data_IF_121398912266
#
_entry.id   IF_121398912266
#
_cell.length_a   1.000
_cell.length_b   1.000
_cell.length_c   1.000
_cell.angle_alpha   90.00
_cell.angle_beta   90.00
_cell.angle_gamma   90.00
#
_symmetry.space_group_name_H-M   'P 1'
#
loop_
_entity.id
_entity.type
_entity.pdbx_description
1 polymer ?
#
# COMPACT_ATOMS: atom_id res chain seq x y z
N UNK A 1 -1.72 6.95 7.89
CA UNK A 1 -1.18 7.79 9.10
C UNK A 1 0.02 8.47 8.63
N UNK A 2 0.28 9.40 9.81
CA UNK A 2 1.62 10.60 9.59
C UNK A 2 0.73 12.21 9.57
N UNK A 3 1.87 13.23 9.67
CA UNK A 3 3.15 12.78 9.88
C UNK A 3 4.16 12.23 11.15
N UNK A 4 5.26 11.40 10.72
CA UNK A 4 6.15 11.44 12.09
C UNK A 4 6.30 12.74 12.57
N UNK A 5 6.87 13.11 13.69
CA UNK A 5 7.18 14.34 14.57
C UNK A 5 8.71 14.36 14.36
N UNK A 6 8.93 15.36 14.08
CA UNK A 6 9.97 16.18 14.00
C UNK A 6 11.52 15.19 12.92
N UNK A 7 12.75 14.71 13.04
CA UNK A 7 13.17 14.03 12.17
C UNK A 7 13.08 12.51 12.38
N UNK A 8 12.16 11.70 13.08
CA UNK A 8 11.57 10.37 13.43
C UNK A 8 10.44 10.41 11.76
N UNK A 9 11.17 9.04 11.11
CA UNK A 9 10.74 9.02 9.84
C UNK A 9 10.43 7.30 9.80
N UNK A 10 9.92 6.69 8.75
CA UNK A 10 9.01 5.58 9.02
C UNK A 10 10.29 4.28 8.20
N UNK A 11 10.93 3.54 9.21
CA UNK A 11 12.13 3.18 8.46
C UNK A 11 11.24 1.44 7.70
N UNK A 12 10.46 0.89 8.17
CA UNK A 12 9.98 -0.13 7.75
C UNK A 12 8.43 -0.18 7.87
N UNK A 13 7.54 -0.50 7.20
CA UNK A 13 5.99 -0.96 6.62
C UNK A 13 6.02 -2.12 6.31
N UNK A 14 5.07 -3.09 7.13
CA UNK A 14 4.61 -4.29 6.33
C UNK A 14 2.90 -4.41 6.65
N UNK A 15 2.81 -5.48 5.46
CA UNK A 15 0.85 -6.02 5.52
C UNK A 15 0.56 -6.49 4.74
N UNK A 16 0.34 -7.63 5.16
CA UNK A 16 -0.80 -8.72 4.03
C UNK A 16 -1.95 -8.15 3.63
N UNK A 17 -2.22 -8.74 2.51
CA UNK A 17 -3.75 -8.66 2.00
C UNK A 17 -3.62 -10.26 0.79
N UNK A 18 -5.55 -10.41 0.90
CA UNK A 18 -6.19 -11.20 -0.33
C UNK A 18 -6.62 -10.05 -0.88
N UNK A 19 -6.11 -9.90 -2.29
CA UNK A 19 -6.84 -8.89 -2.91
C UNK A 19 -8.13 -9.66 -3.29
N UNK A 20 -9.28 -8.21 -3.35
CA UNK A 20 -10.82 -8.11 -3.95
C UNK A 20 -10.72 -8.95 -5.15
N UNK A 21 -11.84 -9.72 -5.62
CA UNK A 21 -12.39 -10.15 -7.09
C UNK A 21 -11.69 -9.04 -8.13
N UNK A 22 -11.08 -9.54 -8.97
CA UNK A 22 -11.45 -7.98 -10.63
C UNK A 22 -12.44 -7.60 -10.46
N UNK A 23 -13.15 -6.54 -10.53
CA UNK A 23 -14.48 -6.19 -10.97
C UNK A 23 -14.50 -6.31 -12.33
N UNK A 24 -16.06 -7.10 -12.44
CA UNK A 24 -16.25 -7.58 -13.73
C UNK A 24 -17.41 -6.90 -14.29
N UNK A 25 -18.02 -5.34 -13.97
CA UNK A 25 -19.22 -4.51 -14.11
C UNK A 25 -18.36 -3.52 -15.17
N UNK A 26 -17.30 -3.28 -15.33
CA UNK A 26 -17.01 -2.32 -16.13
C UNK A 26 -17.05 -2.68 -17.29
N UNK A 27 -17.08 -1.84 -18.42
CA UNK A 27 -17.66 -1.64 -19.94
C UNK A 27 -16.23 -1.54 -20.62
N UNK A 28 -14.88 -0.99 -19.70
CA UNK A 28 -13.90 -0.58 -20.28
C UNK A 28 -12.82 -1.43 -20.37
N UNK A 29 -12.51 -1.60 -21.47
CA UNK A 29 -11.44 -3.14 -22.28
C UNK A 29 -10.12 -2.76 -21.30
N UNK A 30 -9.64 -1.53 -20.94
CA UNK A 30 -8.49 -1.09 -20.02
C UNK A 30 -8.24 -0.58 -18.59
N UNK A 31 -10.07 -1.23 -18.05
CA UNK A 31 -10.46 -1.00 -16.75
C UNK A 31 -8.95 -1.70 -16.25
N UNK A 32 -8.47 -0.65 -14.86
CA UNK A 32 -7.16 -1.42 -14.20
C UNK A 32 -7.34 -0.66 -12.87
N UNK A 33 -7.58 -1.47 -11.64
CA UNK A 33 -7.21 -1.55 -10.18
C UNK A 33 -6.29 -1.62 -9.71
N UNK A 34 -5.31 -0.55 -9.07
CA UNK A 34 -4.43 -1.12 -8.07
C UNK A 34 -4.71 -0.26 -6.89
N UNK A 35 -4.09 -1.13 -5.54
CA UNK A 35 -3.98 -0.94 -4.23
C UNK A 35 -3.44 -0.53 -4.25
N UNK A 36 -3.01 0.49 -3.44
CA UNK A 36 -1.89 1.56 -3.37
C UNK A 36 -1.39 1.66 -1.42
N UNK A 37 0.19 1.66 -1.49
CA UNK A 37 0.85 2.72 -0.37
C UNK A 37 1.59 3.75 -0.96
N UNK A 38 1.33 4.63 -0.49
CA UNK A 38 2.05 5.88 -0.32
C UNK A 38 3.18 5.92 0.56
N UNK A 39 4.57 5.99 0.99
CA UNK A 39 5.27 6.38 1.67
C UNK A 39 5.76 7.71 1.41
N UNK A 40 5.18 8.64 1.36
CA UNK A 40 5.61 9.45 0.06
C UNK A 40 7.51 10.26 -0.38
N UNK A 41 7.32 9.68 -1.65
CA UNK A 41 7.76 10.17 -2.70
C UNK A 41 7.90 9.22 -3.94
N UNK A 42 7.37 9.46 -5.35
CA UNK A 42 7.50 8.95 -6.42
C UNK A 42 7.77 6.95 -6.23
N UNK A 43 7.25 6.12 -4.90
CA UNK A 43 7.51 4.74 -5.15
C UNK A 43 6.12 4.35 -5.90
N UNK A 44 5.76 3.68 -6.81
CA UNK A 44 4.48 3.18 -7.40
C UNK A 44 4.81 1.62 -7.37
N UNK A 45 3.51 0.83 -6.64
CA UNK A 45 3.90 -0.67 -6.59
C UNK A 45 2.49 -0.85 -6.67
N UNK A 46 2.53 -1.77 -8.15
CA UNK A 46 1.21 -2.21 -8.68
C UNK A 46 0.99 -3.61 -8.39
N UNK A 47 0.39 -4.12 -7.68
CA UNK A 47 -0.31 -5.25 -7.70
C UNK A 47 -1.78 -4.77 -8.94
N UNK A 48 -1.39 -5.16 -10.07
CA UNK A 48 -2.71 -4.86 -10.94
C UNK A 48 -3.31 -6.73 -11.24
N UNK A 49 -4.77 -6.34 -11.25
CA UNK A 49 -5.34 -7.17 -11.50
C UNK A 49 -6.04 -6.84 -12.43
N UNK A 50 -5.72 -6.45 -13.38
CA UNK A 50 -5.87 -6.66 -14.98
C UNK A 50 -4.77 -6.84 -15.77
N UNK A 51 -5.06 -7.28 -17.20
CA UNK A 51 -4.25 -8.21 -17.97
C UNK A 51 -3.75 -7.16 -18.84
N UNK A 52 -2.39 -6.39 -18.44
CA UNK A 52 -1.44 -5.91 -19.60
C UNK A 52 -0.08 -4.92 -18.89
N UNK A 53 1.13 -4.67 -19.72
CA UNK A 53 1.41 -3.78 -18.91
C UNK A 53 1.13 -2.60 -19.02
N UNK A 54 1.78 -1.55 -19.39
CA UNK A 54 1.23 -0.02 -19.30
C UNK A 54 2.43 0.41 -19.44
N UNK A 55 2.33 1.26 -21.01
CA UNK A 55 3.62 2.14 -21.64
C UNK A 55 3.71 3.51 -20.97
N UNK A 56 4.94 3.21 -20.09
CA UNK A 56 4.78 4.97 -19.94
C UNK A 56 5.24 4.83 -17.91
N UNK A 57 4.54 3.68 -17.53
CA UNK A 57 5.41 3.78 -16.22
C UNK A 57 6.93 2.89 -16.35
N UNK A 58 7.42 2.96 -15.15
CA UNK A 58 8.86 2.38 -14.88
C UNK A 58 8.59 1.31 -14.20
N UNK A 59 7.84 -0.11 -14.88
CA UNK A 59 7.09 -1.35 -14.29
C UNK A 59 8.27 -2.12 -14.49
N UNK A 60 8.64 -2.93 -13.15
CA UNK A 60 8.55 -4.16 -13.07
C UNK A 60 7.24 -5.18 -14.64
N UNK A 61 8.17 -6.72 -14.74
CA UNK A 61 6.84 -7.24 -15.33
C UNK A 61 5.62 -7.86 -14.49
N UNK A 62 4.32 -7.71 -15.17
CA UNK A 62 3.39 -8.43 -14.49
C UNK A 62 3.18 -9.59 -13.97
N UNK A 63 3.24 -9.78 -12.66
CA UNK A 63 3.02 -11.15 -12.44
C UNK A 63 1.01 -11.03 -11.78
N UNK A 64 0.68 -12.46 -12.27
CA UNK A 64 -0.69 -12.92 -11.70
C UNK A 64 -0.54 -13.36 -10.51
N UNK A 65 -1.76 -13.22 -9.88
CA UNK A 65 -1.93 -13.35 -8.17
C UNK A 65 -3.17 -14.30 -8.21
N UNK A 66 -3.28 -15.53 -8.19
CA UNK A 66 -4.12 -16.86 -7.89
C UNK A 66 -5.22 -16.29 -7.10
N UNK A 67 -6.41 -16.15 -7.41
CA UNK A 67 -7.37 -15.49 -6.95
C UNK A 67 -7.44 -16.27 -5.39
N UNK A 68 -7.69 -15.42 -4.42
CA UNK A 68 -7.76 -15.77 -3.00
C UNK A 68 -6.37 -15.99 -1.91
N UNK A 69 -5.07 -15.85 -2.93
CA UNK A 69 -3.55 -16.00 -2.61
C UNK A 69 -4.00 -14.72 -1.66
N UNK A 70 -2.64 -15.03 -0.57
CA UNK A 70 -2.51 -13.72 0.03
C UNK A 70 -0.73 -13.48 -0.17
N UNK A 71 -0.78 -11.87 -0.46
CA UNK A 71 0.26 -11.36 -0.84
C UNK A 71 0.72 -10.42 0.73
N UNK A 72 2.10 -10.13 0.91
CA UNK A 72 2.84 -9.36 1.76
C UNK A 72 3.38 -8.43 1.01
N UNK A 73 3.33 -7.51 1.90
CA UNK A 73 4.60 -6.17 1.22
C UNK A 73 5.26 -6.03 2.09
N UNK A 74 6.34 -5.18 2.20
CA UNK A 74 7.50 -4.72 3.12
C UNK A 74 7.54 -3.40 2.06
N UNK A 75 7.94 -2.29 2.51
CA UNK A 75 8.57 -1.12 2.62
C UNK A 75 9.41 -0.48 3.39
N UNK A 76 10.65 -0.34 2.92
CA UNK A 76 12.21 -0.09 3.96
C UNK A 76 12.61 0.85 3.23
N UNK A 77 12.90 2.15 4.21
CA UNK A 77 14.15 2.91 4.20
C UNK A 77 15.81 2.41 4.13
N UNK A 78 15.91 2.41 3.10
CA UNK A 78 17.38 1.26 3.34
C UNK A 78 18.89 2.02 3.49
N UNK A 79 18.25 3.46 3.42
CA UNK A 79 19.44 4.61 3.42
C UNK A 79 18.60 5.84 3.28
N UNK A 80 19.02 6.88 3.67
CA UNK A 80 18.44 8.03 3.13
C UNK A 80 18.30 8.69 2.05
N UNK A 81 16.61 9.32 2.41
CA UNK A 81 16.08 9.20 0.24
C UNK A 81 16.26 8.06 -0.42
N UNK A 82 15.99 6.80 -0.01
CA UNK A 82 16.42 5.91 -0.38
C UNK A 82 15.25 4.62 0.18
N UNK A 83 14.18 4.23 -0.97
CA UNK A 83 13.33 3.44 0.07
C UNK A 83 12.91 1.76 -1.25
N UNK A 84 12.91 0.75 -0.41
CA UNK A 84 13.16 -0.32 -1.56
C UNK A 84 11.27 -1.02 -1.16
N UNK A 85 10.93 -1.20 -1.83
CA UNK A 85 9.14 -1.90 -1.52
C UNK A 85 9.61 -3.23 -2.02
N UNK A 86 8.67 -4.55 -1.66
CA UNK A 86 8.86 -5.58 -1.99
C UNK A 86 7.26 -6.13 -2.15
N UNK A 87 7.31 -7.11 -2.84
CA UNK A 87 5.60 -7.56 -2.84
C UNK A 87 6.16 -9.28 -2.93
N UNK A 88 5.65 -10.03 -1.84
CA UNK A 88 6.05 -11.18 -1.96
C UNK A 88 4.56 -11.92 -1.94
N UNK A 89 4.67 -13.43 -2.93
CA UNK A 89 3.62 -14.43 -2.81
C UNK A 89 4.43 -16.01 -2.28
N UNK A 90 3.67 -16.36 -0.80
CA UNK A 90 4.85 -17.56 -1.03
C UNK A 90 6.24 -17.52 -0.78
N UNK A 91 6.48 -16.60 0.67
CA UNK A 91 7.62 -16.27 1.07
C UNK A 91 8.41 -15.70 -0.27
N UNK A 92 8.36 -15.93 -0.97
CA UNK A 92 8.79 -15.18 -2.55
C UNK A 92 8.82 -13.90 -2.82
N UNK A 93 9.90 -13.55 -2.59
CA UNK A 93 9.78 -12.25 -3.66
C UNK A 93 9.19 -11.88 -5.16
N UNK A 94 8.40 -11.49 -5.33
CA UNK A 94 7.57 -11.83 -6.90
C UNK A 94 8.15 -9.89 -7.56
N UNK A 95 8.07 -9.02 -6.91
CA UNK A 95 8.21 -7.82 -7.43
C UNK A 95 9.12 -7.30 -6.51
N UNK A 96 9.86 -6.15 -6.63
CA UNK A 96 10.60 -5.23 -6.22
C UNK A 96 11.03 -3.79 -6.55
N UNK A 97 10.53 -2.82 -6.05
CA UNK A 97 11.15 -1.45 -6.23
C UNK A 97 12.06 -0.26 -5.76
N UNK A 98 13.03 -0.19 -6.29
CA UNK A 98 13.97 0.82 -5.17
C UNK A 98 14.33 2.44 -5.87
N UNK A 99 13.47 3.32 -5.04
CA UNK A 99 13.51 5.05 -5.36
C UNK A 99 14.61 5.69 -4.36
N UNK A 100 15.59 5.89 -4.87
CA UNK A 100 17.10 6.55 -4.80
C UNK A 100 17.11 7.70 -4.77
N UNK A 101 15.68 8.61 -4.97
CA UNK A 101 15.80 9.73 -5.74
C UNK A 101 14.56 10.52 -4.79
N UNK A 102 14.51 10.21 -3.31
CA UNK A 102 13.78 10.85 -2.54
C UNK A 102 14.51 11.84 -2.06
N UNK A 103 14.23 13.28 -2.31
CA UNK A 103 14.70 14.09 -1.04
C UNK A 103 14.69 14.48 0.10
N UNK A 104 13.94 13.48 0.89
CA UNK A 104 13.08 13.09 2.48
C UNK A 104 13.24 11.57 2.63
N UNK A 105 13.30 11.14 3.78
CA UNK A 105 13.36 9.56 4.41
C UNK A 105 11.10 10.36 4.02
N UNK A 106 10.33 8.92 4.21
CA UNK A 106 8.91 8.94 4.62
C UNK A 106 8.65 9.17 5.66
N UNK A 107 7.78 10.21 5.76
CA UNK A 107 7.28 10.42 7.17
C UNK A 107 5.41 9.56 7.20
N UNK A 108 4.76 9.46 6.09
CA UNK A 108 3.61 9.10 6.14
C UNK A 108 3.23 7.73 5.58
N UNK A 109 2.64 7.06 5.70
CA UNK A 109 1.76 6.15 5.09
C UNK A 109 0.36 6.12 5.12
N UNK A 110 0.53 6.49 3.38
CA UNK A 110 -1.21 6.75 2.91
C UNK A 110 -1.41 5.21 1.82
N UNK A 111 -2.94 5.01 1.99
CA UNK A 111 -3.70 3.83 1.61
C UNK A 111 -5.01 4.02 0.36
N UNK A 112 -4.48 4.12 -0.79
CA UNK A 112 -6.13 4.36 -1.32
C UNK A 112 -6.21 3.29 -2.47
N UNK A 113 -7.25 3.27 -3.27
CA UNK A 113 -8.14 2.31 -4.32
C UNK A 113 -7.32 3.36 -5.44
N UNK A 114 -6.95 3.24 -6.84
CA UNK A 114 -7.32 4.08 -7.79
C UNK A 114 -7.55 3.43 -9.14
N UNK A 115 -8.41 4.03 -9.73
CA UNK A 115 -8.74 3.89 -10.96
C UNK A 115 -8.54 4.70 -12.04
N UNK A 116 -7.45 4.46 -12.59
CA UNK A 116 -6.60 4.76 -13.56
C UNK A 116 -7.21 5.80 -15.08
N UNK A 117 -8.36 4.80 -15.47
CA UNK A 117 -9.68 5.20 -16.51
C UNK A 117 -10.64 5.59 -15.94
N UNK A 118 -10.64 5.83 -14.52
CA UNK A 118 -11.92 6.50 -13.92
C UNK A 118 -12.99 5.68 -13.85
N UNK A 119 -13.42 4.29 -14.73
CA UNK A 119 -13.83 3.75 -14.90
C UNK A 119 -14.04 2.37 -14.67
N UNK A 120 -13.87 2.01 -13.33
CA UNK A 120 -13.38 0.23 -13.10
C UNK A 120 -14.34 -0.24 -12.24
N UNK A 121 -15.74 0.38 -12.59
CA UNK A 121 -17.07 -0.41 -11.81
C UNK A 121 -16.54 -0.71 -10.42
N UNK A 122 -17.52 -1.57 -9.63
CA UNK A 122 -17.56 -2.48 -8.47
C UNK A 122 -16.56 -2.89 -7.95
N UNK A 123 -15.48 -2.31 -6.50
CA UNK A 123 -14.50 -3.00 -5.85
C UNK A 123 -15.05 -3.65 -4.32
N UNK A 124 -15.17 -4.91 -4.45
CA UNK A 124 -15.54 -5.52 -3.12
C UNK A 124 -14.56 -5.03 -2.21
N UNK A 125 -15.02 -4.51 -0.86
CA UNK A 125 -14.23 -4.69 0.67
C UNK A 125 -12.78 -5.62 0.36
N UNK A 126 -12.00 -4.93 1.13
CA UNK A 126 -10.62 -6.18 1.81
C UNK A 126 -9.86 -5.40 2.85
N UNK A 127 -8.65 -6.27 3.22
CA UNK A 127 -8.22 -5.22 4.35
C UNK A 127 -6.81 -6.11 4.46
N UNK A 128 -6.14 -4.89 4.87
CA UNK A 128 -4.96 -4.70 5.28
C UNK A 128 -5.12 -5.51 6.71
N UNK A 129 -4.13 -6.90 6.65
CA UNK A 129 -3.97 -7.47 7.96
C UNK A 129 -2.47 -7.70 8.33
N UNK A 130 -2.12 -7.57 9.71
CA UNK A 130 -0.53 -7.63 10.37
C UNK A 130 -0.27 -6.39 9.97
N UNK A 131 -0.84 -5.08 9.86
CA UNK A 131 -0.13 -3.90 9.51
C UNK A 131 0.86 -3.61 10.99
N UNK A 132 2.13 -3.75 10.30
CA UNK A 132 3.17 -3.32 11.29
C UNK A 132 3.89 -2.04 10.54
N UNK A 133 4.42 -1.08 11.23
CA UNK A 133 4.52 -0.01 10.99
C UNK A 133 6.13 0.35 12.08
N UNK A 134 7.17 0.51 11.47
CA UNK A 134 8.36 0.68 11.82
C UNK A 134 8.90 2.09 12.01
N UNK A 135 9.30 2.54 13.09
CA UNK A 135 9.94 4.15 12.90
C UNK A 135 11.53 4.46 13.40
N UNK A 136 11.95 4.90 13.04
CA UNK A 136 13.59 5.35 13.20
C UNK A 136 13.47 5.68 14.39
N UNK A 137 12.72 5.92 15.41
CA UNK A 137 13.26 6.52 16.48
C UNK A 137 11.35 6.53 17.15
N UNK A 138 11.07 6.84 18.96
CA UNK A 138 10.29 6.57 19.41
C UNK A 138 9.23 8.24 19.02
N UNK A 139 7.79 7.82 18.26
CA UNK A 139 7.01 8.73 18.42
C UNK A 139 5.22 8.20 19.10
N UNK A 140 5.44 8.48 20.10
CA UNK A 140 3.94 8.00 20.74
C UNK A 140 2.45 8.70 20.01
N UNK A 141 2.72 9.87 19.35
CA UNK A 141 1.52 10.82 18.99
C UNK A 141 1.10 10.37 17.40
N UNK A 142 2.20 9.44 16.61
CA UNK A 142 2.45 8.98 15.45
C UNK A 142 0.77 8.17 15.52
N UNK A 143 0.43 7.10 16.00
CA UNK A 143 -1.11 6.30 16.60
C UNK A 143 -2.15 7.00 16.00
N UNK A 144 -1.86 8.34 16.50
CA UNK A 144 -3.92 9.08 16.81
C UNK A 144 -3.40 10.00 15.62
N UNK A 145 -2.30 9.74 14.56
CA UNK A 145 -2.37 10.42 13.39
C UNK A 145 -3.58 9.75 12.30
N UNK A 146 -3.97 8.73 12.83
CA UNK A 146 -4.76 8.20 11.72
C UNK A 146 -6.11 8.47 11.47
N UNK A 147 -5.88 8.53 10.18
CA UNK A 147 -7.08 9.39 9.09
C UNK A 147 -7.63 8.36 8.36
N UNK A 148 -8.79 8.20 8.47
CA UNK A 148 -9.83 7.03 7.25
C UNK A 148 -10.93 7.36 6.88
N UNK A 149 -10.80 7.42 5.82
CA UNK A 149 -11.88 7.92 4.63
C UNK A 149 -12.37 6.37 3.71
N UNK A 150 -13.47 6.18 3.90
CA UNK A 150 -14.21 4.74 3.16
C UNK A 150 -12.91 3.23 3.76
N UNK A 151 -12.62 4.09 5.11
CA UNK A 151 -12.33 2.54 5.33
C UNK A 151 -12.19 2.50 7.03
N UNK A 152 -11.89 1.22 7.95
CA UNK A 152 -12.65 1.44 9.53
C UNK A 152 -11.17 0.79 9.82
N UNK A 153 -11.11 1.16 11.10
CA UNK A 153 -9.98 0.32 11.84
C UNK A 153 -9.96 0.19 13.54
N UNK A 154 -9.40 -0.71 14.37
CA UNK A 154 -9.85 -0.42 15.71
C UNK A 154 -8.08 0.74 16.35
N UNK A 155 -7.60 1.26 15.25
CA UNK A 155 -6.81 1.86 15.84
C UNK A 155 -5.34 0.75 15.91
N UNK A 156 -4.39 1.67 16.22
CA UNK A 156 -2.92 1.09 16.30
C UNK A 156 -2.20 1.04 17.79
N UNK A 157 -1.72 0.34 18.48
CA UNK A 157 -0.84 0.05 19.24
C UNK A 157 0.64 -0.34 18.72
N UNK A 158 1.05 0.61 20.33
CA UNK A 158 2.80 0.02 20.70
C UNK A 158 2.93 -0.15 21.86
N UNK A 159 3.92 -0.84 21.77
CA UNK A 159 4.29 -1.77 23.20
C UNK A 159 5.55 -0.93 23.00
N UNK A 160 6.51 -0.18 22.64
CA UNK A 160 7.62 0.03 22.41
C UNK A 160 7.91 1.57 22.60
N UNK A 161 6.71 2.08 23.33
CA UNK A 161 6.75 3.80 23.28
C UNK A 161 7.00 4.31 22.02
N UNK A 162 6.51 4.10 21.03
CA UNK A 162 5.65 4.76 19.81
C UNK A 162 6.95 4.07 19.18
N UNK A 163 7.72 3.19 18.87
CA UNK A 163 8.91 2.55 17.55
C UNK A 163 7.67 1.89 16.55
N UNK A 164 7.29 0.86 17.48
CA UNK A 164 6.38 0.08 16.43
C UNK A 164 5.13 0.12 16.63
N UNK A 165 4.47 0.31 15.85
CA UNK A 165 2.65 0.19 15.92
C UNK A 165 2.61 -0.27 14.42
N UNK A 166 1.16 -1.41 15.89
CA UNK A 166 0.73 -2.46 14.85
C UNK A 166 -0.74 -2.04 15.11
N UNK A 167 -1.69 -2.90 13.64
CA UNK A 167 -2.90 -3.04 13.46
C UNK A 167 -3.83 -3.56 11.77
N UNK A 168 -4.96 -3.34 12.06
CA UNK A 168 -5.09 -3.67 10.62
C UNK A 168 -6.47 -2.47 10.31
N UNK A 169 -6.58 -2.36 8.97
CA UNK A 169 -7.08 -1.61 7.94
C UNK A 169 -8.35 -2.68 6.99
N UNK A 170 -9.63 -2.46 7.42
CA UNK A 170 -10.33 -2.46 6.77
C UNK A 170 -10.83 -1.89 5.78
N UNK A 171 -10.87 -1.76 4.38
CA UNK A 171 -11.20 -0.86 3.76
C UNK A 171 -12.81 -0.93 2.93
N UNK A 172 -13.60 -0.33 2.90
CA UNK A 172 -15.05 -0.65 2.66
C UNK A 172 -15.05 -1.00 1.19
N UNK A 173 -16.00 -1.60 0.58
CA UNK A 173 -16.38 -1.58 -0.86
C UNK A 173 -16.47 0.02 -1.68
N UNK A 174 -16.02 -0.10 -2.35
CA UNK A 174 -15.47 1.08 -3.16
C UNK A 174 -16.24 0.61 -4.90
N UNK A 175 -16.83 2.08 -4.81
CA UNK A 175 -17.65 1.90 -6.54
C UNK A 175 -17.47 3.32 -7.40
N UNK A 176 -16.26 3.27 -9.01
CA UNK A 176 -15.75 3.42 -9.47
C UNK A 176 -17.10 3.87 -10.66
N UNK A 177 -16.87 4.66 -11.58
CA UNK A 177 -18.00 4.56 -12.84
C UNK A 177 -17.95 3.37 -13.72
N UNK A 178 -18.76 2.75 -14.47
CA UNK A 178 -18.96 1.79 -15.12
C UNK A 178 -18.42 2.00 -16.41
N UNK A 179 -19.10 3.54 -16.81
CA UNK A 179 -18.96 3.75 -18.46
C UNK A 179 -19.10 5.57 -18.30
#
# INVERSE_FOLDING_TARGET
MGPTSGETYIKKATYSLVPPAVPTDSTQSDAWLSIWIEAVLRTMTHVSQANSQIAGQEGQPYVAVANGATIDFEITTVSSGTVTQKVYMNDKVVSQLTDSNMDKNPKWVIASNECYSGQCGSLDGYTWSNVTITLSAADESFGDSLSLSGATSSGFTSSDNGVTWNGDIKFEADQFPSS
#
